data_IF_824973323083
#
_entry.id   IF_824973323083
#
_cell.length_a   1.000
_cell.length_b   1.000
_cell.length_c   1.000
_cell.angle_alpha   90.00
_cell.angle_beta   90.00
_cell.angle_gamma   90.00
#
_symmetry.space_group_name_H-M   'P 1'
#
loop_
_entity.id
_entity.type
_entity.pdbx_description
1 polymer ?
#
# COMPACT_ATOMS: atom_id res chain seq x y z
N UNK A 1 14.06 0.60 11.67
CA UNK A 1 13.48 0.88 9.81
C UNK A 1 14.26 2.30 9.35
N UNK A 2 14.61 0.86 8.00
CA UNK A 2 15.77 1.66 7.20
C UNK A 2 15.10 2.53 6.27
N UNK A 3 15.68 3.67 6.16
CA UNK A 3 15.18 4.65 5.05
C UNK A 3 15.76 4.17 3.86
N UNK A 4 15.23 4.40 2.76
CA UNK A 4 15.67 4.14 1.46
C UNK A 4 16.83 5.18 1.01
N UNK A 5 17.73 5.35 0.77
CA UNK A 5 18.36 6.04 0.02
C UNK A 5 19.06 5.73 -1.56
N UNK A 6 18.57 6.75 -2.36
CA UNK A 6 18.71 6.39 -3.69
C UNK A 6 19.74 6.31 -4.46
N UNK A 7 20.48 5.37 -5.02
CA UNK A 7 21.64 5.39 -5.84
C UNK A 7 21.56 6.19 -7.05
N UNK A 8 21.96 7.25 -7.64
CA UNK A 8 21.59 7.62 -8.99
C UNK A 8 22.36 6.93 -10.08
N UNK A 9 22.31 5.77 -10.58
CA UNK A 9 22.84 5.26 -11.85
C UNK A 9 22.66 5.98 -13.11
N UNK A 10 23.77 6.84 -13.66
CA UNK A 10 23.98 7.20 -14.81
C UNK A 10 24.42 6.23 -15.90
N UNK A 11 24.20 6.06 -16.98
CA UNK A 11 24.29 5.56 -18.26
C UNK A 11 23.65 5.56 -19.47
N UNK A 12 25.15 5.97 -20.08
CA UNK A 12 24.70 6.53 -21.49
C UNK A 12 24.42 5.88 -22.71
N UNK A 13 23.51 6.07 -23.52
CA UNK A 13 23.71 5.69 -25.19
C UNK A 13 23.03 7.16 -25.69
N UNK A 14 23.41 7.34 -27.15
CA UNK A 14 23.15 8.31 -27.92
C UNK A 14 21.80 8.85 -28.36
N UNK A 15 21.63 10.18 -28.00
CA UNK A 15 20.75 10.95 -29.14
C UNK A 15 19.27 11.50 -28.34
N UNK A 16 18.85 11.12 -27.08
CA UNK A 16 17.90 11.63 -26.39
C UNK A 16 18.14 11.79 -25.37
N UNK A 17 18.10 13.10 -24.88
CA UNK A 17 18.69 13.36 -22.97
C UNK A 17 17.03 13.25 -22.72
N UNK A 18 16.67 12.03 -22.56
CA UNK A 18 15.55 11.47 -21.62
C UNK A 18 15.71 11.81 -19.91
N UNK A 19 15.26 13.08 -19.65
CA UNK A 19 15.48 13.41 -18.32
C UNK A 19 15.57 12.51 -16.96
N UNK A 20 16.45 12.35 -16.29
CA UNK A 20 17.02 11.30 -15.46
C UNK A 20 15.49 10.70 -14.69
N UNK A 21 14.67 9.87 -15.11
CA UNK A 21 13.97 8.86 -14.43
C UNK A 21 13.92 8.74 -13.04
N UNK A 22 13.09 9.59 -12.47
CA UNK A 22 13.32 9.03 -11.17
C UNK A 22 12.78 7.80 -10.98
N UNK A 23 13.50 7.21 -10.41
CA UNK A 23 12.64 5.77 -10.14
C UNK A 23 11.60 5.44 -8.70
N UNK A 24 10.24 5.41 -9.43
CA UNK A 24 9.17 5.55 -8.48
C UNK A 24 9.78 4.29 -7.33
N UNK A 25 10.01 5.05 -5.55
CA UNK A 25 9.71 4.24 -4.87
C UNK A 25 8.55 3.83 -4.09
N UNK A 26 8.41 2.65 -3.78
CA UNK A 26 7.47 1.97 -3.44
C UNK A 26 7.85 2.29 -1.77
N UNK A 27 6.74 2.43 -1.40
CA UNK A 27 6.87 2.40 0.19
C UNK A 27 5.16 1.27 0.38
N UNK A 28 5.73 0.11 0.23
CA UNK A 28 4.12 -0.91 0.59
C UNK A 28 2.80 -0.65 0.01
N UNK A 29 2.51 0.76 -0.62
CA UNK A 29 0.97 1.06 -0.85
C UNK A 29 0.55 0.65 -1.30
N UNK A 30 -0.73 -0.19 -1.82
CA UNK A 30 -1.41 -0.58 -2.66
C UNK A 30 -1.86 0.53 -3.61
N UNK A 31 -2.09 1.82 -3.49
CA UNK A 31 -2.88 3.10 -3.96
C UNK A 31 -1.11 3.34 -5.05
N UNK A 32 -0.05 2.67 -4.24
CA UNK A 32 1.51 2.70 -5.40
C UNK A 32 1.53 1.85 -6.00
N UNK A 33 1.28 0.45 -5.65
CA UNK A 33 1.47 -0.10 -6.07
C UNK A 33 1.19 -0.63 -7.76
N UNK A 34 0.17 -0.35 -8.36
CA UNK A 34 -0.10 -0.18 -9.77
C UNK A 34 0.98 0.58 -10.19
N UNK A 35 1.13 2.14 -9.77
CA UNK A 35 1.68 3.00 -10.14
C UNK A 35 3.31 2.06 -10.33
N UNK A 36 4.01 1.55 -9.47
CA UNK A 36 4.95 1.25 -9.36
C UNK A 36 5.01 0.37 -10.31
N UNK A 37 4.48 -0.95 -10.30
CA UNK A 37 4.55 -1.78 -11.13
C UNK A 37 4.51 -1.71 -12.38
N UNK A 38 3.18 -0.87 -12.75
CA UNK A 38 3.70 -0.94 -14.35
C UNK A 38 4.52 0.39 -14.77
N UNK A 39 5.18 1.02 -13.83
CA UNK A 39 6.21 2.27 -14.47
C UNK A 39 7.56 1.31 -13.92
N UNK A 40 7.96 0.20 -13.26
CA UNK A 40 8.94 -0.43 -13.11
C UNK A 40 8.75 -2.09 -14.37
N UNK A 41 7.73 -1.99 -14.66
CA UNK A 41 7.42 -3.12 -15.82
C UNK A 41 7.90 -2.85 -17.24
N UNK A 42 7.88 -1.10 -17.25
CA UNK A 42 7.88 -0.41 -18.86
C UNK A 42 9.45 -0.55 -18.42
N UNK A 43 10.04 0.09 -17.68
CA UNK A 43 11.26 0.66 -17.49
C UNK A 43 12.47 -0.35 -17.36
N UNK A 44 12.05 -1.41 -16.29
CA UNK A 44 12.95 -2.17 -16.00
C UNK A 44 12.87 -3.64 -16.26
N UNK A 45 11.34 -3.91 -16.02
CA UNK A 45 11.60 -5.68 -16.33
C UNK A 45 11.80 -5.68 -17.75
N UNK A 46 10.74 -4.86 -18.96
CA UNK A 46 10.77 -5.79 -20.44
C UNK A 46 12.08 -4.84 -20.68
N UNK A 47 12.94 -4.37 -20.17
CA UNK A 47 13.87 -3.82 -20.89
C UNK A 47 15.25 -4.62 -21.34
N UNK A 48 15.03 -5.36 -22.71
CA UNK A 48 16.17 -6.25 -23.39
C UNK A 48 17.48 -5.78 -22.46
N UNK A 49 17.63 -4.71 -22.61
CA UNK A 49 19.63 -4.23 -22.31
C UNK A 49 19.83 -4.01 -20.75
N UNK A 50 18.64 -4.25 -19.81
CA UNK A 50 19.36 -5.11 -18.80
C UNK A 50 19.24 -6.76 -18.40
N UNK A 51 20.48 -6.95 -18.15
CA UNK A 51 20.62 -8.70 -17.09
C UNK A 51 20.04 -8.30 -16.04
N UNK A 52 19.45 -9.64 -15.65
CA UNK A 52 18.45 -9.48 -14.22
C UNK A 52 19.23 -9.34 -13.27
N UNK A 53 20.79 -9.51 -13.00
CA UNK A 53 21.42 -9.04 -11.67
C UNK A 53 21.64 -7.02 -11.65
N UNK A 54 21.37 -6.37 -12.97
CA UNK A 54 21.01 -5.09 -13.17
C UNK A 54 19.46 -5.20 -12.24
N UNK A 55 18.27 -5.46 -12.89
CA UNK A 55 17.08 -5.34 -12.63
C UNK A 55 16.84 -5.70 -10.77
N UNK A 56 17.81 -6.68 -10.59
CA UNK A 56 17.74 -6.98 -9.15
C UNK A 56 18.49 -5.39 -8.32
N UNK A 57 19.25 -5.20 -9.17
CA UNK A 57 20.26 -3.67 -7.60
C UNK A 57 18.92 -2.60 -8.01
N UNK A 58 17.99 -2.97 -8.72
CA UNK A 58 16.90 -1.90 -8.55
C UNK A 58 15.57 -2.27 -7.60
N UNK A 59 15.18 -3.30 -7.14
CA UNK A 59 14.66 -4.45 -6.02
C UNK A 59 15.22 -4.08 -4.60
N UNK A 60 16.38 -4.03 -4.83
CA UNK A 60 17.40 -3.68 -3.26
C UNK A 60 16.64 -5.15 -2.37
N UNK A 61 16.55 -6.45 -3.33
CA UNK A 61 16.46 -7.38 -2.24
C UNK A 61 17.46 -8.02 -1.70
N UNK A 62 17.62 -9.28 -1.20
CA UNK A 62 18.59 -10.18 -0.04
C UNK A 62 18.64 -11.32 -1.05
N UNK A 63 17.66 -11.45 -2.33
CA UNK A 63 17.63 -12.75 -2.94
C UNK A 63 17.52 -12.66 -4.38
N UNK A 64 17.98 -13.24 -5.62
CA UNK A 64 17.04 -13.69 -6.78
C UNK A 64 16.58 -12.81 -7.57
N UNK A 65 16.58 -12.07 -8.40
CA UNK A 65 15.74 -11.14 -8.95
C UNK A 65 14.25 -11.70 -9.51
N UNK A 66 13.92 -12.60 -9.84
CA UNK A 66 12.99 -13.70 -9.78
C UNK A 66 11.97 -13.79 -8.79
N UNK A 67 12.53 -14.44 -8.00
CA UNK A 67 12.50 -14.46 -6.35
C UNK A 67 11.77 -13.82 -6.13
N UNK A 68 12.53 -12.68 -5.76
CA UNK A 68 12.40 -10.91 -5.28
C UNK A 68 10.97 -10.25 -6.10
N UNK A 69 10.59 -10.73 -7.36
CA UNK A 69 9.76 -10.34 -8.37
C UNK A 69 8.46 -10.61 -8.06
N UNK A 70 8.28 -12.29 -7.85
CA UNK A 70 7.56 -13.20 -7.84
C UNK A 70 6.61 -12.46 -6.34
N UNK A 71 7.63 -12.68 -5.24
CA UNK A 71 7.23 -12.37 -4.00
C UNK A 71 6.47 -10.82 -3.89
N UNK A 72 6.60 -9.75 -4.66
CA UNK A 72 6.10 -8.61 -4.97
C UNK A 72 4.59 -9.24 -5.41
N UNK A 73 4.93 -9.95 -6.66
CA UNK A 73 3.71 -9.61 -7.26
C UNK A 73 2.92 -10.84 -6.33
N UNK A 74 3.08 -12.01 -5.62
CA UNK A 74 2.29 -12.37 -4.89
C UNK A 74 1.83 -11.85 -3.39
N UNK A 75 2.83 -10.83 -3.11
CA UNK A 75 2.25 -9.93 -1.96
C UNK A 75 1.00 -9.00 -2.42
N UNK A 76 1.20 -8.58 -3.43
CA UNK A 76 0.55 -7.17 -3.97
C UNK A 76 -0.70 -7.77 -5.36
N UNK A 77 -0.83 -8.89 -5.55
CA UNK A 77 -1.73 -9.68 -6.24
C UNK A 77 -2.21 -10.77 -5.95
N UNK A 78 -2.10 -10.75 -4.67
CA UNK A 78 -3.42 -11.31 -3.58
C UNK A 78 -4.48 -10.56 -2.97
N UNK A 79 -5.27 -9.73 -4.19
CA UNK A 79 -6.44 -9.35 -3.25
C UNK A 79 -7.18 -9.47 -2.29
N UNK A 80 -7.69 -10.63 -2.57
CA UNK A 80 -8.56 -11.26 -1.35
C UNK A 80 -7.73 -11.73 0.28
N UNK A 81 -6.58 -11.63 0.10
CA UNK A 81 -5.77 -11.74 1.09
C UNK A 81 -5.81 -10.33 2.04
N UNK A 82 -5.57 -9.27 1.44
CA UNK A 82 -5.88 -7.61 1.78
C UNK A 82 -7.03 -7.21 1.76
N UNK A 83 -7.86 -7.86 1.09
CA UNK A 83 -9.45 -7.58 1.47
C UNK A 83 -9.43 -8.09 2.83
N UNK A 84 -9.28 -9.24 2.84
CA UNK A 84 -9.67 -9.79 4.25
C UNK A 84 -8.99 -9.18 5.29
N UNK A 85 -7.43 -8.82 5.06
CA UNK A 85 -6.65 -8.29 6.28
C UNK A 85 -7.59 -6.81 6.97
N UNK A 86 -7.87 -5.70 5.92
CA UNK A 86 -8.30 -4.50 5.87
C UNK A 86 -9.71 -4.74 6.28
N UNK A 87 -10.62 -5.36 6.01
CA UNK A 87 -11.79 -6.29 6.60
C UNK A 87 -11.70 -6.44 8.20
N UNK A 88 -11.26 -7.45 8.20
CA UNK A 88 -10.57 -7.33 9.75
C UNK A 88 -10.08 -6.67 10.21
N UNK A 89 -9.52 -5.68 10.05
CA UNK A 89 -8.74 -4.51 11.13
C UNK A 89 -9.32 -3.35 11.01
N UNK A 90 -10.46 -3.15 9.88
CA UNK A 90 -11.51 -2.68 10.68
C UNK A 90 -12.93 -2.67 10.99
N UNK A 91 -13.10 -4.17 11.54
CA UNK A 91 -14.30 -4.95 12.10
C UNK A 91 -13.34 -4.84 13.70
N UNK A 92 -12.51 -5.30 14.01
CA UNK A 92 -11.49 -5.15 15.18
C UNK A 92 -11.13 -3.45 15.53
N UNK A 93 -11.26 -2.95 14.86
CA UNK A 93 -10.93 -1.41 15.35
C UNK A 93 -11.22 -1.73 17.11
N UNK A 94 -10.54 -1.18 17.91
CA UNK A 94 -10.32 -0.85 19.26
C UNK A 94 -11.59 0.16 20.08
N UNK A 95 -12.49 -0.64 20.72
CA UNK A 95 -13.51 0.56 21.33
C UNK A 95 -12.90 1.41 21.70
N UNK A 96 -13.53 2.79 21.89
CA UNK A 96 -12.95 3.72 22.61
C UNK A 96 -13.39 3.67 23.86
N UNK A 97 -12.67 3.31 25.14
CA UNK A 97 -13.07 3.10 26.56
C UNK A 97 -12.87 4.66 27.53
N UNK A 98 -12.66 5.53 26.25
CA UNK A 98 -12.37 6.96 26.94
C UNK A 98 -12.87 7.73 26.53
N UNK A 99 -13.53 8.85 26.83
CA UNK A 99 -13.32 10.30 26.01
C UNK A 99 -12.21 10.93 25.67
N UNK A 100 -11.92 10.83 24.66
CA UNK A 100 -10.24 11.54 24.12
C UNK A 100 -10.64 12.20 22.55
N UNK A 101 -10.72 13.43 22.23
CA UNK A 101 -10.69 13.96 21.23
C UNK A 101 -9.42 13.71 20.25
N UNK A 102 -8.49 12.90 21.16
CA UNK A 102 -7.46 12.99 19.89
C UNK A 102 -7.68 11.13 19.63
N UNK A 103 -8.39 10.65 20.96
CA UNK A 103 -8.67 9.08 20.53
C UNK A 103 -9.64 8.80 19.27
N UNK A 104 -10.37 9.95 18.94
CA UNK A 104 -11.24 9.98 18.30
C UNK A 104 -11.08 10.33 17.10
N UNK A 105 -9.96 11.03 17.03
CA UNK A 105 -9.68 11.46 15.29
C UNK A 105 -8.83 10.31 14.99
N UNK A 106 -7.78 9.61 15.96
CA UNK A 106 -7.11 8.46 15.07
C UNK A 106 -8.19 7.49 14.84
N UNK A 107 -8.64 7.22 15.49
CA UNK A 107 -10.07 5.96 15.26
C UNK A 107 -11.25 6.21 13.88
N UNK A 108 -11.50 7.38 13.73
CA UNK A 108 -11.94 7.77 12.74
C UNK A 108 -10.99 7.62 11.22
N UNK A 109 -9.57 8.22 11.13
CA UNK A 109 -8.79 8.08 10.61
C UNK A 109 -8.21 7.01 10.05
N UNK A 110 -7.82 5.82 11.57
CA UNK A 110 -7.69 4.51 11.25
C UNK A 110 -9.06 3.63 10.60
N UNK A 111 -10.34 3.75 10.49
CA UNK A 111 -11.47 3.64 9.96
C UNK A 111 -11.55 3.69 8.47
N UNK A 112 -11.30 5.72 7.96
CA UNK A 112 -11.08 5.90 7.00
C UNK A 112 -10.24 5.36 5.87
N UNK A 113 -9.09 5.23 6.21
CA UNK A 113 -7.60 4.31 5.89
C UNK A 113 -8.30 3.01 5.42
N UNK A 114 -8.58 2.44 5.66
CA UNK A 114 -8.86 0.77 5.68
C UNK A 114 -10.25 0.72 4.35
N UNK A 115 -11.39 2.13 4.73
CA UNK A 115 -11.76 1.72 3.89
C UNK A 115 -11.65 2.15 2.49
N UNK A 116 -10.74 3.44 2.64
CA UNK A 116 -10.16 3.87 1.56
C UNK A 116 -9.02 2.70 0.58
N UNK A 117 -8.56 1.94 1.34
CA UNK A 117 -7.43 0.72 0.95
C UNK A 117 -8.65 -0.14 0.34
N UNK A 118 -9.61 -1.12 0.90
CA UNK A 118 -10.65 -1.49 0.32
C UNK A 118 -11.41 -0.94 -0.56
N UNK A 119 -11.67 0.23 -1.16
CA UNK A 119 -12.35 0.63 -1.67
C UNK A 119 -11.15 0.61 -3.05
N UNK A 120 -10.00 0.89 -2.61
CA UNK A 120 -8.56 0.99 -4.03
C UNK A 120 -8.97 -1.04 -4.33
N UNK A 121 -9.16 -1.62 -3.54
CA UNK A 121 -8.93 -3.16 -3.98
C UNK A 121 -10.52 -3.52 -4.75
N UNK A 122 -11.47 -2.71 -5.09
CA UNK A 122 -12.38 -2.74 -5.88
C UNK A 122 -13.83 -3.05 -4.95
N UNK A 123 -13.77 -2.99 -3.15
CA UNK A 123 -14.72 -3.29 -2.50
C UNK A 123 -15.77 -2.22 -2.86
N UNK A 124 -16.99 -2.16 -2.73
CA UNK A 124 -18.71 -1.49 -2.87
C UNK A 124 -18.83 -0.46 -2.12
N UNK A 125 -17.55 -0.21 -1.07
CA UNK A 125 -17.56 0.49 0.16
C UNK A 125 -19.00 2.06 0.56
N UNK A 126 -19.01 2.16 -0.94
CA UNK A 126 -19.82 3.68 -1.24
C UNK A 126 -21.15 2.78 -0.84
N UNK A 127 -21.63 1.66 -0.46
CA UNK A 127 -23.04 0.90 0.10
C UNK A 127 -22.92 0.55 1.05
N UNK A 128 -21.62 0.75 1.95
CA UNK A 128 -21.70 -0.18 3.20
C UNK A 128 -22.13 1.17 4.23
N UNK A 129 -22.29 2.30 3.93
CA UNK A 129 -22.48 3.49 5.19
C UNK A 129 -23.09 3.31 6.05
N UNK A 130 -24.71 2.49 6.09
CA UNK A 130 -25.26 2.01 7.63
C UNK A 130 -24.62 0.80 8.04
N UNK A 131 -24.28 -0.13 7.62
CA UNK A 131 -23.23 -1.19 8.18
C UNK A 131 -22.30 -0.09 9.33
N UNK A 132 -21.11 0.64 7.78
CA UNK A 132 -20.14 1.29 8.93
C UNK A 132 -20.27 2.03 10.08
N UNK A 133 -22.13 3.07 9.83
CA UNK A 133 -22.29 3.93 11.17
C UNK A 133 -22.84 2.55 12.43
N UNK A 134 -23.16 1.62 11.66
CA UNK A 134 -23.63 1.06 12.97
C UNK A 134 -22.27 0.24 13.77
N UNK A 135 -21.35 -0.52 13.17
CA UNK A 135 -19.78 -0.37 13.77
C UNK A 135 -19.51 0.08 14.58
N UNK A 136 -19.20 1.61 13.87
CA UNK A 136 -18.75 2.59 14.66
C UNK A 136 -19.29 3.04 15.91
N UNK A 137 -20.73 2.85 15.67
CA UNK A 137 -21.28 3.82 16.94
C UNK A 137 -21.15 2.55 17.91
N UNK A 138 -21.10 1.36 17.78
CA UNK A 138 -20.97 0.28 18.86
C UNK A 138 -19.55 0.28 19.40
N UNK A 139 -18.69 0.98 18.27
CA UNK A 139 -17.22 0.85 19.14
C UNK A 139 -17.45 2.00 19.68
N UNK A 140 -18.21 3.31 19.76
CA UNK A 140 -18.07 4.48 20.58
C UNK A 140 -18.61 4.09 21.78
N UNK A 141 -19.96 3.34 21.58
CA UNK A 141 -20.69 3.23 23.14
C UNK A 141 -20.60 2.62 24.41
N UNK A 142 -18.96 1.87 24.48
CA UNK A 142 -19.07 1.55 25.64
C UNK A 142 -19.02 2.35 27.40
N UNK A 143 -19.16 3.30 26.67
CA UNK A 143 -19.28 4.55 28.46
C UNK A 143 -20.32 5.31 27.95
N UNK A 144 -20.99 5.65 26.66
CA UNK A 144 -22.05 6.61 26.21
C UNK A 144 -23.30 6.56 26.81
N UNK A 145 -23.73 5.55 26.94
CA UNK A 145 -25.11 4.90 27.32
C UNK A 145 -25.49 4.89 28.81
N UNK A 146 -24.66 5.39 29.82
CA UNK A 146 -24.73 5.38 30.91
C UNK A 146 -25.30 6.97 31.66
N UNK A 147 -25.47 8.18 30.72
CA UNK A 147 -25.88 9.32 31.26
C UNK A 147 -27.76 9.10 31.22
#
# INVERSE_FOLDING_TARGET
MPVLRSPAVSDFQQGVKLTAIKLPSFGGNYSDWVKFRDTYLSIIHNSESLTNIQRFHYLNSEANYEIAWAALNRCFEDPKALVHHYATALLDLPPLTRESPKLLRTFIDDAVSYLESLRALGQPVENWNTFMVLIIARKLDAETYQE
#
